data_IF_593612569234
#
_entry.id   IF_593612569234
#
_cell.length_a   1.000
_cell.length_b   1.000
_cell.length_c   1.000
_cell.angle_alpha   90.00
_cell.angle_beta   90.00
_cell.angle_gamma   90.00
#
_symmetry.space_group_name_H-M   'P 1'
#
loop_
_entity.id
_entity.type
_entity.pdbx_description
1 polymer ?
#
# COMPACT_ATOMS: atom_id res chain seq x y z
N UNK A 1 -41.22 -18.55 10.40
CA UNK A 1 -39.84 -18.75 10.60
C UNK A 1 -39.13 -18.36 9.77
N UNK A 2 -38.45 -17.15 9.73
CA UNK A 2 -37.52 -16.01 8.75
C UNK A 2 -35.97 -16.91 8.64
N UNK A 3 -36.03 -17.47 7.21
CA UNK A 3 -34.82 -18.17 7.13
C UNK A 3 -34.37 -16.46 7.09
N UNK A 4 -32.76 -16.87 8.16
CA UNK A 4 -31.69 -15.94 7.26
C UNK A 4 -31.55 -15.91 6.11
N UNK A 5 -30.88 -15.30 5.11
CA UNK A 5 -30.06 -14.91 4.02
C UNK A 5 -29.34 -15.66 4.57
N UNK A 6 -28.75 -16.81 3.94
CA UNK A 6 -27.42 -17.58 3.68
C UNK A 6 -26.51 -15.85 3.13
N UNK A 7 -25.40 -15.73 4.05
CA UNK A 7 -24.29 -15.01 4.27
C UNK A 7 -23.70 -15.35 2.53
N UNK A 8 -23.67 -14.68 1.95
CA UNK A 8 -23.00 -15.03 0.25
C UNK A 8 -21.49 -14.64 0.90
N UNK A 9 -20.89 -15.85 1.27
CA UNK A 9 -19.85 -15.95 1.37
C UNK A 9 -18.65 -15.70 -0.06
N UNK A 10 -18.16 -14.55 0.06
CA UNK A 10 -17.53 -13.63 -1.21
C UNK A 10 -16.59 -14.19 -0.64
N UNK A 11 -15.95 -15.49 -1.22
CA UNK A 11 -14.44 -16.26 -0.99
C UNK A 11 -13.03 -15.67 -2.32
N UNK A 12 -13.72 -14.13 -2.07
CA UNK A 12 -12.49 -13.20 -3.49
C UNK A 12 -11.42 -12.86 -2.95
N UNK A 13 -9.78 -13.01 -3.83
CA UNK A 13 -8.92 -12.37 -3.67
C UNK A 13 -8.70 -10.67 -4.04
N UNK A 14 -7.76 -10.15 -3.86
CA UNK A 14 -7.76 -8.69 -4.20
C UNK A 14 -8.39 -8.06 -5.92
N UNK A 15 -8.08 -9.33 -5.98
CA UNK A 15 -8.24 -9.32 -7.88
C UNK A 15 -9.60 -10.07 -8.52
N UNK A 16 -10.41 -10.58 -7.60
CA UNK A 16 -12.37 -10.51 -7.50
C UNK A 16 -11.98 -12.21 -8.14
N UNK A 17 -10.79 -13.41 -7.77
CA UNK A 17 -11.00 -14.47 -7.75
C UNK A 17 -10.97 -15.51 -6.74
N UNK A 18 -11.14 -16.39 -6.81
CA UNK A 18 -11.81 -17.27 -5.51
C UNK A 18 -10.03 -18.01 -5.29
N UNK A 19 -9.55 -17.33 -4.58
CA UNK A 19 -7.57 -18.19 -4.68
C UNK A 19 -8.09 -19.35 -3.92
N UNK A 20 -7.29 -20.45 -4.09
CA UNK A 20 -7.09 -21.56 -3.99
C UNK A 20 -5.87 -22.09 -2.48
N UNK A 21 -7.25 -21.95 -1.56
CA UNK A 21 -6.59 -22.03 0.15
C UNK A 21 -6.21 -23.35 0.66
N UNK A 22 -5.27 -23.82 1.27
CA UNK A 22 -5.59 -25.13 2.14
C UNK A 22 -5.42 -24.70 3.89
N UNK A 23 -6.16 -23.74 3.82
CA UNK A 23 -6.83 -23.20 5.36
C UNK A 23 -8.07 -22.68 5.00
N UNK A 24 -8.82 -22.71 6.07
CA UNK A 24 -10.58 -22.23 6.32
C UNK A 24 -10.23 -20.92 5.68
N UNK A 25 -11.27 -20.29 5.55
CA UNK A 25 -11.26 -19.19 5.09
C UNK A 25 -11.79 -18.82 6.45
N UNK A 26 -11.13 -17.48 6.73
CA UNK A 26 -11.42 -16.13 8.16
C UNK A 26 -12.18 -15.56 7.49
N UNK A 27 -13.53 -15.60 9.03
CA UNK A 27 -13.77 -13.68 9.19
C UNK A 27 -13.64 -13.01 10.31
N UNK A 28 -13.49 -11.87 9.75
CA UNK A 28 -12.90 -10.31 10.38
C UNK A 28 -13.73 -9.51 11.19
N UNK A 29 -14.21 -10.09 12.78
CA UNK A 29 -14.84 -9.38 13.55
C UNK A 29 -16.42 -9.66 12.75
N UNK A 30 -16.85 -11.18 12.24
CA UNK A 30 -18.61 -11.62 11.60
C UNK A 30 -18.18 -10.61 10.37
N UNK A 31 -17.19 -9.89 9.29
CA UNK A 31 -17.14 -9.26 8.45
C UNK A 31 -16.13 -10.15 7.41
N UNK A 32 -16.80 -10.02 6.15
CA UNK A 32 -16.21 -10.58 5.34
C UNK A 32 -14.27 -10.66 4.72
N UNK A 33 -13.62 -11.27 5.30
CA UNK A 33 -12.50 -11.51 4.55
C UNK A 33 -12.08 -11.53 3.20
N UNK A 34 -10.84 -10.48 2.82
CA UNK A 34 -10.38 -10.32 1.60
C UNK A 34 -8.65 -10.82 1.35
N UNK A 35 -9.03 -12.20 0.60
CA UNK A 35 -7.62 -12.39 0.64
C UNK A 35 -6.48 -11.56 -0.30
N UNK A 36 -5.62 -11.71 0.28
CA UNK A 36 -4.49 -10.29 -0.11
C UNK A 36 -2.96 -11.15 -0.77
N UNK A 37 -2.65 -11.98 0.61
CA UNK A 37 -1.46 -12.54 -0.14
C UNK A 37 -1.02 -14.14 0.48
N UNK A 38 -0.70 -14.91 0.38
CA UNK A 38 0.38 -15.98 0.74
C UNK A 38 1.68 -15.91 0.64
N UNK A 39 2.43 -15.78 1.92
CA UNK A 39 3.98 -15.66 1.70
C UNK A 39 4.59 -17.18 1.95
N UNK A 40 5.13 -17.50 1.63
CA UNK A 40 6.18 -18.69 2.48
C UNK A 40 7.22 -18.18 2.95
N UNK A 41 7.69 -18.52 4.10
CA UNK A 41 9.19 -17.86 4.39
C UNK A 41 10.22 -19.23 4.15
N UNK A 42 11.09 -18.70 3.24
CA UNK A 42 11.80 -19.75 2.67
C UNK A 42 13.16 -20.17 3.98
N UNK A 43 14.36 -21.27 3.73
CA UNK A 43 14.99 -21.34 4.79
C UNK A 43 16.11 -20.43 5.17
N UNK A 44 16.56 -19.46 4.14
CA UNK A 44 17.25 -18.31 4.50
C UNK A 44 16.43 -17.61 5.37
N UNK A 45 15.19 -17.21 4.95
CA UNK A 45 14.33 -16.49 5.62
C UNK A 45 14.21 -16.72 7.42
N UNK A 46 13.87 -17.97 7.27
CA UNK A 46 14.11 -19.19 8.43
C UNK A 46 15.43 -18.48 9.66
N UNK A 47 16.61 -18.82 8.38
CA UNK A 47 17.68 -18.42 9.53
C UNK A 47 18.20 -16.78 9.82
N UNK A 48 18.07 -15.88 9.02
CA UNK A 48 17.86 -14.58 9.21
C UNK A 48 17.04 -14.28 10.39
N UNK A 49 15.76 -14.93 10.99
CA UNK A 49 14.61 -14.71 11.79
C UNK A 49 14.99 -15.66 13.23
N UNK A 50 16.34 -16.19 13.24
CA UNK A 50 16.71 -17.20 13.89
C UNK A 50 15.44 -18.32 14.39
N UNK A 51 14.82 -18.63 13.85
CA UNK A 51 13.67 -19.72 13.56
C UNK A 51 14.15 -21.10 13.18
N UNK A 52 13.70 -22.17 13.84
CA UNK A 52 13.67 -23.19 13.68
C UNK A 52 12.35 -24.10 12.91
N UNK A 53 10.93 -23.39 12.85
CA UNK A 53 9.57 -23.99 12.22
C UNK A 53 9.69 -23.18 11.52
N UNK A 54 9.55 -24.44 10.34
CA UNK A 54 8.65 -24.01 8.81
C UNK A 54 7.43 -23.17 8.73
N UNK A 55 7.03 -22.55 8.55
CA UNK A 55 5.92 -21.53 8.46
C UNK A 55 5.42 -20.77 6.91
N UNK A 56 4.03 -20.94 6.91
CA UNK A 56 3.63 -19.99 6.09
C UNK A 56 2.64 -19.14 6.61
N UNK A 57 2.61 -17.50 5.91
CA UNK A 57 2.03 -16.46 6.35
C UNK A 57 0.65 -16.35 5.28
N UNK A 58 -0.60 -16.29 5.70
CA UNK A 58 -1.60 -15.95 5.14
C UNK A 58 -2.21 -14.59 5.42
N UNK A 59 -2.13 -13.48 4.53
CA UNK A 59 -2.61 -12.07 4.66
C UNK A 59 -3.90 -12.06 4.04
N UNK A 60 -4.71 -11.67 4.97
CA UNK A 60 -6.31 -11.13 4.71
C UNK A 60 -6.34 -9.46 5.40
N UNK A 61 -6.79 -9.07 5.10
CA UNK A 61 -7.92 -7.72 5.38
C UNK A 61 -9.16 -8.11 4.90
N UNK A 62 -9.92 -6.81 6.05
CA UNK A 62 -11.09 -6.51 6.32
C UNK A 62 -11.72 -5.33 6.60
N UNK A 63 -12.75 -4.29 6.13
CA UNK A 63 -13.48 -3.59 6.64
C UNK A 63 -14.60 -3.89 7.90
N UNK A 64 -14.51 -3.50 8.82
CA UNK A 64 -14.76 -3.69 10.54
C UNK A 64 -15.96 -2.08 10.57
N UNK A 65 -17.32 -2.56 10.34
CA UNK A 65 -18.07 -1.66 10.90
C UNK A 65 -18.03 -0.78 12.68
N UNK A 66 -17.72 0.42 12.90
CA UNK A 66 -17.68 0.75 13.82
C UNK A 66 -19.07 0.65 14.68
N UNK A 67 -20.40 1.04 13.68
CA UNK A 67 -21.78 1.19 14.13
C UNK A 67 -21.89 2.75 14.34
N UNK A 68 -21.05 3.45 14.38
CA UNK A 68 -21.29 5.18 14.67
C UNK A 68 -21.18 5.83 13.53
N UNK A 69 -22.45 6.55 13.26
CA UNK A 69 -22.64 7.13 12.25
C UNK A 69 -22.82 9.13 12.05
N UNK A 70 -21.63 9.23 12.03
CA UNK A 70 -21.27 10.83 11.24
C UNK A 70 -21.97 11.35 10.68
N UNK A 71 -23.05 12.28 10.61
CA UNK A 71 -23.73 13.24 10.19
C UNK A 71 -22.58 13.68 8.86
N UNK A 72 -21.36 13.57 8.40
CA UNK A 72 -20.97 14.05 7.26
C UNK A 72 -20.30 13.25 6.45
N UNK A 73 -19.82 12.25 7.24
CA UNK A 73 -19.12 10.88 6.73
C UNK A 73 -19.81 9.60 6.16
N UNK A 74 -21.24 9.46 7.11
CA UNK A 74 -21.65 8.27 6.92
C UNK A 74 -21.58 7.55 7.98
N UNK A 75 -21.35 6.09 7.92
CA UNK A 75 -21.26 4.90 9.05
C UNK A 75 -19.50 4.95 8.83
N UNK A 76 -19.27 4.69 10.60
CA UNK A 76 -17.73 5.17 10.30
C UNK A 76 -17.52 3.77 10.12
N UNK A 77 -16.10 3.11 9.49
CA UNK A 77 -15.58 1.79 9.23
C UNK A 77 -14.05 1.44 9.51
N UNK A 78 -13.60 0.76 10.13
CA UNK A 78 -12.01 0.89 10.03
C UNK A 78 -11.55 -0.62 9.31
N UNK A 79 -10.27 -0.27 8.94
CA UNK A 79 -9.73 -1.50 8.27
C UNK A 79 -9.25 -2.33 9.37
N UNK A 80 -9.03 -3.82 9.29
CA UNK A 80 -8.58 -5.22 10.14
C UNK A 80 -7.69 -5.49 9.22
N UNK A 81 -6.67 -6.62 9.66
CA UNK A 81 -6.10 -7.51 8.82
C UNK A 81 -5.76 -8.59 9.69
N UNK A 82 -5.63 -9.76 9.60
CA UNK A 82 -5.30 -11.22 9.87
C UNK A 82 -4.54 -11.40 9.27
N UNK A 83 -3.35 -11.83 10.04
CA UNK A 83 -2.66 -13.09 9.30
C UNK A 83 -2.39 -14.62 10.13
N UNK A 84 -2.50 -15.74 9.21
CA UNK A 84 -2.83 -16.90 9.63
C UNK A 84 -1.76 -17.35 9.39
N UNK A 85 -0.54 -17.98 10.55
CA UNK A 85 0.10 -18.42 10.21
C UNK A 85 0.03 -19.64 10.36
N UNK A 86 0.69 -21.00 9.09
CA UNK A 86 0.94 -22.09 9.40
C UNK A 86 2.17 -22.73 9.41
N UNK A 87 2.17 -23.47 10.53
CA UNK A 87 3.07 -24.63 10.95
C UNK A 87 3.59 -25.37 10.03
N UNK A 88 4.33 -25.38 9.32
CA UNK A 88 4.27 -26.69 8.06
C UNK A 88 3.95 -27.81 8.86
N UNK A 89 5.34 -28.15 9.62
CA UNK A 89 5.67 -29.64 10.44
C UNK A 89 4.44 -30.42 10.95
N UNK A 90 3.35 -29.39 11.58
CA UNK A 90 2.57 -29.80 12.90
C UNK A 90 1.04 -29.50 12.48
N UNK A 91 1.09 -28.59 11.04
CA UNK A 91 -0.54 -27.90 10.74
C UNK A 91 -0.91 -26.99 11.48
N UNK A 92 -0.38 -27.06 12.83
CA UNK A 92 -1.16 -25.54 13.59
C UNK A 92 -1.38 -24.24 13.08
N UNK A 93 -1.98 -24.01 12.97
CA UNK A 93 -2.37 -22.41 12.68
C UNK A 93 -2.37 -21.63 13.76
N UNK A 94 -2.00 -20.50 13.96
CA UNK A 94 -1.78 -19.37 14.88
C UNK A 94 -2.53 -18.51 13.78
N UNK A 95 -3.25 -17.32 14.51
CA UNK A 95 -4.13 -16.32 14.58
C UNK A 95 -3.59 -14.71 14.70
N UNK A 96 -3.36 -14.24 13.69
CA UNK A 96 -2.40 -12.92 14.60
C UNK A 96 -3.40 -11.71 13.84
N UNK A 97 -4.44 -11.51 14.80
CA UNK A 97 -5.48 -10.35 14.41
C UNK A 97 -4.60 -8.87 14.78
N UNK A 98 -4.67 -8.37 13.72
CA UNK A 98 -4.32 -6.94 13.48
C UNK A 98 -5.15 -5.69 13.40
N UNK A 99 -5.28 -4.90 14.09
CA UNK A 99 -6.44 -3.77 14.60
C UNK A 99 -4.63 -2.23 14.58
N UNK A 100 -5.46 -1.37 14.15
CA UNK A 100 -4.33 0.00 14.53
C UNK A 100 -5.46 0.22 16.00
N UNK A 101 -3.90 0.74 16.72
CA UNK A 101 -4.60 0.28 18.54
C UNK A 101 -4.06 1.73 18.88
N UNK A 102 -4.28 3.29 18.26
CA UNK A 102 -3.59 4.69 18.68
C UNK A 102 -2.36 4.87 18.74
N UNK A 103 -1.82 3.91 17.29
CA UNK A 103 -0.80 3.68 16.60
C UNK A 103 -0.64 4.16 15.08
N UNK A 104 0.50 4.38 14.27
CA UNK A 104 0.38 3.87 12.53
C UNK A 104 0.64 2.90 12.70
N UNK A 105 0.73 1.87 13.27
CA UNK A 105 0.72 0.17 13.14
C UNK A 105 -0.25 -0.34 12.76
N UNK A 106 -0.66 -1.59 12.74
CA UNK A 106 -1.88 -2.49 13.13
C UNK A 106 -0.42 -3.82 13.45
N UNK A 107 -1.11 -3.99 14.71
CA UNK A 107 -0.65 -4.91 15.82
C UNK A 107 -1.97 -5.68 16.87
N UNK A 108 -1.46 -6.91 17.37
CA UNK A 108 -2.27 -7.50 18.11
C UNK A 108 -2.63 -6.89 19.36
N UNK A 109 -3.86 -6.52 19.96
CA UNK A 109 -4.14 -5.94 21.14
C UNK A 109 -3.18 -6.92 22.03
N UNK A 110 -2.44 -5.64 22.66
CA UNK A 110 -1.89 -6.10 24.15
C UNK A 110 -0.36 -6.24 23.50
N UNK A 111 -0.23 -6.43 22.38
CA UNK A 111 1.50 -6.31 22.41
C UNK A 111 2.03 -4.70 22.48
N UNK A 112 3.38 -5.01 23.40
CA UNK A 112 4.44 -4.17 23.47
C UNK A 112 5.52 -3.67 22.20
N UNK A 113 5.06 -3.58 20.87
CA UNK A 113 5.52 -3.15 19.94
C UNK A 113 5.56 -1.35 20.14
N UNK A 114 6.96 -0.97 19.47
CA UNK A 114 6.35 0.31 19.12
C UNK A 114 7.08 0.86 18.01
N UNK A 115 6.33 1.80 17.11
CA UNK A 115 6.67 2.57 16.18
C UNK A 115 7.99 3.26 15.79
N UNK A 116 9.01 3.25 15.18
CA UNK A 116 9.67 4.36 15.29
C UNK A 116 10.30 4.58 13.38
N UNK A 117 10.28 5.90 13.50
CA UNK A 117 10.19 6.80 12.00
C UNK A 117 11.22 6.52 10.99
N UNK A 118 11.05 5.48 9.93
CA UNK A 118 12.24 5.14 9.12
C UNK A 118 13.42 6.41 8.87
N UNK A 119 13.03 7.13 9.06
CA UNK A 119 13.60 8.81 8.51
C UNK A 119 14.61 8.53 9.85
N UNK A 120 14.59 8.32 11.00
CA UNK A 120 15.75 8.44 12.34
C UNK A 120 16.38 7.08 12.50
N UNK A 121 16.32 6.18 10.84
CA UNK A 121 16.92 5.06 10.98
C UNK A 121 17.86 4.96 10.15
N UNK A 122 19.55 5.03 10.41
CA UNK A 122 20.51 4.50 8.67
C UNK A 122 19.74 3.33 8.30
N UNK A 123 19.82 3.96 6.67
CA UNK A 123 19.34 2.94 5.80
C UNK A 123 20.33 1.80 5.88
N UNK A 124 21.71 0.87 6.30
CA UNK A 124 21.93 -0.27 6.72
C UNK A 124 21.68 -0.81 7.92
N UNK A 125 20.98 -0.15 8.52
CA UNK A 125 20.34 -0.79 9.97
C UNK A 125 19.09 -1.23 9.95
N UNK A 126 18.27 -1.10 8.86
CA UNK A 126 16.56 -1.39 8.36
C UNK A 126 17.11 -2.79 7.99
N UNK A 127 16.29 -3.68 8.67
CA UNK A 127 16.14 -5.42 8.62
C UNK A 127 15.23 -5.77 7.68
N UNK A 128 15.69 -6.85 6.31
CA UNK A 128 14.29 -7.09 5.16
C UNK A 128 14.86 -8.80 5.25
N UNK A 129 14.06 -9.41 4.89
CA UNK A 129 14.63 -10.94 4.82
C UNK A 129 14.80 -10.93 3.49
N UNK A 130 14.07 -10.43 2.16
CA UNK A 130 14.54 -10.73 0.75
C UNK A 130 14.93 -9.69 0.37
N UNK A 131 14.11 -8.45 0.29
CA UNK A 131 14.19 -7.28 -0.66
C UNK A 131 14.05 -6.05 0.19
N UNK A 132 14.80 -5.30 -0.06
CA UNK A 132 14.29 -4.01 0.71
C UNK A 132 12.69 -3.39 0.48
N UNK A 133 12.37 -2.93 1.32
CA UNK A 133 10.85 -2.01 1.20
C UNK A 133 10.92 -1.22 0.30
N UNK A 134 10.25 -0.71 -0.40
CA UNK A 134 10.04 0.68 -1.44
C UNK A 134 8.66 1.45 -0.83
N UNK A 135 8.49 1.91 0.18
CA UNK A 135 8.01 2.75 1.16
C UNK A 135 8.74 4.58 0.63
N UNK A 136 7.69 5.28 0.62
CA UNK A 136 7.95 6.70 1.04
C UNK A 136 8.51 6.74 2.82
N UNK A 137 10.12 6.60 3.07
CA UNK A 137 10.79 7.47 4.22
C UNK A 137 10.46 7.87 5.26
N UNK A 138 9.92 8.87 4.68
CA UNK A 138 8.86 10.25 5.87
C UNK A 138 7.84 9.84 6.22
N UNK A 139 7.44 8.76 5.75
CA UNK A 139 6.38 8.01 6.00
C UNK A 139 5.96 7.31 7.06
N UNK A 140 7.12 6.37 6.86
CA UNK A 140 7.26 5.21 6.91
C UNK A 140 7.54 4.61 8.77
N UNK A 141 6.92 3.68 9.21
CA UNK A 141 7.77 3.30 10.57
C UNK A 141 7.50 1.72 10.27
N UNK A 142 8.73 1.28 11.37
CA UNK A 142 9.14 0.13 11.55
C UNK A 142 8.75 -0.40 12.85
N UNK A 143 8.22 -1.45 13.31
CA UNK A 143 8.02 -1.70 14.70
C UNK A 143 9.25 -2.08 15.25
N UNK A 144 9.50 -2.00 16.64
CA UNK A 144 10.47 -2.57 17.39
C UNK A 144 9.88 -3.20 18.85
N UNK A 145 10.14 -4.38 19.21
CA UNK A 145 10.29 -5.34 20.15
C UNK A 145 11.73 -4.93 21.20
N UNK A 146 11.50 -4.99 22.73
CA UNK A 146 12.15 -5.32 22.73
C UNK A 146 14.21 -4.39 22.79
N UNK A 147 13.51 -3.26 22.07
CA UNK A 147 14.77 -2.55 21.52
C UNK A 147 15.46 -3.42 20.06
N UNK A 148 15.00 -4.31 19.32
CA UNK A 148 14.99 -4.52 18.07
C UNK A 148 14.01 -4.40 17.03
N UNK A 149 14.83 -4.00 15.85
CA UNK A 149 13.53 -3.83 14.84
C UNK A 149 13.35 -5.45 14.32
N UNK A 150 11.98 -5.18 13.58
CA UNK A 150 11.30 -6.00 12.87
C UNK A 150 11.95 -6.09 12.11
N UNK A 151 11.88 -7.15 10.89
CA UNK A 151 12.59 -7.63 9.49
C UNK A 151 11.22 -7.26 8.82
N UNK A 152 11.29 -6.77 7.56
CA UNK A 152 10.66 -6.39 6.83
C UNK A 152 10.27 -7.55 6.10
N UNK A 153 9.21 -7.91 5.66
CA UNK A 153 8.97 -9.21 4.91
C UNK A 153 8.48 -9.32 3.60
N UNK A 154 7.47 -8.70 3.26
CA UNK A 154 6.55 -8.36 2.46
C UNK A 154 6.16 -7.30 2.07
N UNK A 155 5.81 -6.91 0.74
CA UNK A 155 4.63 -5.78 0.30
C UNK A 155 4.06 -6.23 -0.60
N UNK A 156 2.82 -5.46 -0.67
CA UNK A 156 1.56 -5.75 -1.46
C UNK A 156 0.67 -4.31 -1.68
N UNK A 157 0.49 -3.93 -3.06
CA UNK A 157 0.29 -3.11 -3.77
C UNK A 157 -1.49 -3.84 -3.51
N UNK A 158 -2.38 -2.81 -2.78
CA UNK A 158 -3.74 -2.71 -3.46
C UNK A 158 -4.63 -1.88 -4.51
N UNK A 159 -4.85 -2.71 -5.24
CA UNK A 159 -5.32 -1.33 -6.27
C UNK A 159 -6.79 -1.19 -6.22
N UNK A 160 -7.26 -0.06 -6.88
CA UNK A 160 -8.83 0.07 -7.13
C UNK A 160 -9.11 -0.87 -7.72
N UNK A 161 -9.73 -2.11 -7.28
CA UNK A 161 -10.77 -2.73 -7.56
C UNK A 161 -12.50 -2.92 -7.13
N UNK A 162 -12.91 -3.44 -7.41
CA UNK A 162 -14.45 -3.29 -7.04
C UNK A 162 -14.48 -3.74 -6.01
N UNK A 163 -13.96 -5.08 -5.55
CA UNK A 163 -13.85 -5.86 -4.59
C UNK A 163 -13.05 -5.11 -3.48
N UNK A 164 -12.00 -4.62 -3.54
CA UNK A 164 -11.07 -3.69 -2.31
C UNK A 164 -12.09 -2.66 -2.01
N UNK A 165 -12.35 -1.62 -2.97
CA UNK A 165 -13.69 -0.90 -2.66
C UNK A 165 -14.59 -0.54 -1.64
N UNK A 166 -15.30 -2.24 -1.56
CA UNK A 166 -16.21 -2.87 -0.77
C UNK A 166 -15.95 -3.56 0.32
N UNK A 167 -15.22 -4.16 0.43
CA UNK A 167 -14.38 -5.13 1.67
C UNK A 167 -13.66 -4.68 2.26
N UNK A 168 -12.30 -3.61 1.85
CA UNK A 168 -11.02 -3.73 1.98
C UNK A 168 -10.68 -1.77 2.22
N UNK A 169 -9.53 -1.64 1.63
CA UNK A 169 -9.23 -0.20 1.56
C UNK A 169 -8.52 -0.14 0.09
N UNK A 170 -8.00 0.24 -0.71
CA UNK A 170 -7.28 0.66 -2.00
C UNK A 170 -6.36 1.82 -2.15
N UNK A 171 -5.87 1.55 -3.39
CA UNK A 171 -4.60 2.56 -3.74
C UNK A 171 -3.68 2.71 -2.54
N UNK A 172 -3.36 1.48 -1.86
CA UNK A 172 -2.62 1.35 -0.30
C UNK A 172 -1.62 0.44 -0.92
N UNK A 173 -0.22 0.56 -0.17
CA UNK A 173 0.77 -0.57 -0.04
C UNK A 173 0.74 -1.10 1.52
N UNK A 174 0.51 -2.31 1.48
CA UNK A 174 0.82 -2.62 2.79
C UNK A 174 1.85 -3.28 2.88
N UNK A 175 2.87 -2.98 4.20
CA UNK A 175 4.08 -3.44 4.12
C UNK A 175 4.09 -4.43 5.78
N UNK A 176 4.67 -5.59 5.46
CA UNK A 176 4.18 -7.01 6.60
C UNK A 176 5.67 -6.90 7.27
N UNK A 177 5.35 -6.95 8.51
CA UNK A 177 6.91 -6.73 9.28
C UNK A 177 6.71 -7.70 10.17
N UNK A 178 7.38 -8.76 10.22
CA UNK A 178 8.22 -9.92 11.28
C UNK A 178 9.25 -9.41 11.78
N UNK A 179 9.07 -10.40 13.41
CA UNK A 179 9.56 -10.33 14.51
C UNK A 179 9.54 -12.07 15.31
N UNK A 180 10.88 -12.84 15.16
CA UNK A 180 10.81 -13.90 15.78
C UNK A 180 10.95 -13.79 17.26
N UNK A 181 10.08 -13.69 18.49
CA UNK A 181 10.24 -14.09 20.06
C UNK A 181 11.15 -15.05 20.50
N UNK A 182 11.29 -15.11 21.71
CA UNK A 182 11.40 -16.61 22.72
C UNK A 182 10.84 -17.91 22.43
N UNK A 183 10.92 -18.96 22.43
CA UNK A 183 10.47 -20.45 22.00
C UNK A 183 10.03 -20.13 20.73
N UNK A 184 10.12 -19.34 19.74
CA UNK A 184 10.45 -19.21 18.23
C UNK A 184 8.64 -18.82 17.73
N UNK A 185 7.97 -17.97 18.88
CA UNK A 185 6.79 -17.29 19.15
C UNK A 185 6.71 -16.27 17.57
N UNK A 186 5.55 -16.21 16.64
CA UNK A 186 6.21 -15.36 15.51
C UNK A 186 5.49 -13.90 15.91
N UNK A 187 6.09 -12.04 16.16
CA UNK A 187 5.30 -11.53 15.77
C UNK A 187 4.70 -10.79 14.54
N UNK A 188 3.88 -10.39 14.63
CA UNK A 188 3.74 -9.96 13.07
C UNK A 188 3.15 -8.68 12.87
N UNK A 189 3.33 -7.34 12.41
CA UNK A 189 2.66 -6.14 12.34
C UNK A 189 2.49 -5.37 10.88
N UNK A 190 1.83 -4.78 11.11
CA UNK A 190 1.52 -4.26 9.41
C UNK A 190 1.63 -2.97 9.28
N UNK A 191 2.54 -2.14 8.25
CA UNK A 191 2.22 -0.75 8.37
C UNK A 191 1.20 -0.25 7.14
N UNK A 192 0.64 0.28 6.47
CA UNK A 192 0.29 0.93 5.13
C UNK A 192 0.31 2.13 5.38
N UNK A 193 0.45 2.45 3.30
CA UNK A 193 1.13 3.48 3.10
C UNK A 193 -0.06 3.76 2.08
N UNK A 194 -0.62 5.45 2.30
CA UNK A 194 -1.50 5.63 1.15
C UNK A 194 -0.50 5.91 -0.03
N UNK A 195 -0.27 5.22 -1.03
CA UNK A 195 -0.06 5.19 -2.38
C UNK A 195 -0.51 6.12 -3.32
N UNK A 196 -1.88 6.70 -3.50
CA UNK A 196 -2.60 7.47 -4.23
C UNK A 196 -1.69 8.42 -5.07
N UNK A 197 -1.73 7.97 -6.20
CA UNK A 197 -0.95 8.53 -7.44
C UNK A 197 -0.59 10.30 -7.30
N UNK A 198 -1.64 10.83 -6.30
CA UNK A 198 -1.33 11.64 -6.08
C UNK A 198 -1.42 12.52 -4.54
N UNK A 199 -0.23 12.53 -3.81
CA UNK A 199 -0.56 13.24 -2.02
C UNK A 199 -1.26 13.96 -2.44
N UNK A 200 -2.07 15.05 -1.18
CA UNK A 200 -2.27 16.23 -0.87
C UNK A 200 -0.98 17.56 -1.32
N UNK A 201 0.25 17.02 -1.23
CA UNK A 201 1.18 18.03 -1.16
C UNK A 201 1.53 18.11 -2.31
N UNK A 202 1.31 16.80 -3.25
CA UNK A 202 1.30 16.56 -4.54
C UNK A 202 0.69 17.37 -5.73
N UNK A 203 -0.95 17.40 -4.82
CA UNK A 203 -1.48 18.45 -5.47
C UNK A 203 -1.22 19.84 -5.22
N UNK A 204 -0.94 20.17 -4.05
CA UNK A 204 -0.41 21.65 -4.07
C UNK A 204 0.36 21.88 -5.26
N UNK A 205 1.42 21.04 -4.72
CA UNK A 205 2.39 21.67 -5.68
C UNK A 205 2.15 21.34 -7.57
N UNK A 206 1.30 20.60 -7.53
CA UNK A 206 0.55 20.74 -8.90
C UNK A 206 0.42 21.72 -9.16
N UNK A 207 -1.14 22.18 -8.65
CA UNK A 207 -1.82 23.52 -8.43
C UNK A 207 -0.67 24.88 -8.79
N UNK A 208 0.40 24.93 -7.89
CA UNK A 208 1.42 25.84 -8.44
C UNK A 208 2.53 26.02 -9.16
N UNK A 209 2.63 24.41 -9.88
CA UNK A 209 3.01 24.38 -11.62
C UNK A 209 2.12 24.60 -12.31
N UNK A 210 0.64 24.82 -11.96
CA UNK A 210 0.15 24.94 -13.36
C UNK A 210 -0.59 26.21 -13.30
N UNK A 211 -0.26 27.10 -11.65
CA UNK A 211 -0.37 28.58 -11.97
C UNK A 211 0.59 29.61 -13.11
N UNK A 212 2.14 28.92 -12.45
CA UNK A 212 3.25 28.82 -13.13
C UNK A 212 2.73 29.05 -14.47
N UNK A 213 2.90 27.82 -15.15
CA UNK A 213 2.38 27.78 -16.16
C UNK A 213 1.60 28.76 -17.29
N UNK A 214 0.41 29.46 -16.14
CA UNK A 214 -0.78 29.93 -16.97
C UNK A 214 -0.20 31.13 -17.08
N UNK A 215 1.02 32.00 -16.07
CA UNK A 215 1.33 33.06 -16.31
C UNK A 215 2.62 33.18 -17.23
N UNK A 216 3.54 32.18 -17.66
CA UNK A 216 4.67 32.18 -18.12
C UNK A 216 4.78 30.92 -19.44
N UNK A 217 3.88 30.34 -19.89
CA UNK A 217 3.28 29.36 -20.83
C UNK A 217 4.30 29.89 -21.77
N UNK A 218 4.44 31.21 -22.26
CA UNK A 218 5.61 31.72 -23.42
C UNK A 218 7.16 31.47 -23.30
N UNK A 219 7.50 31.37 -21.84
CA UNK A 219 9.02 31.19 -21.80
C UNK A 219 9.03 29.56 -21.81
N UNK A 220 10.24 29.21 -23.12
CA UNK A 220 10.32 28.13 -22.92
C UNK A 220 11.87 27.42 -21.75
N UNK A 221 12.03 28.37 -21.17
CA UNK A 221 12.89 28.11 -20.08
C UNK A 221 12.39 27.67 -18.83
N UNK A 222 11.16 28.36 -18.65
CA UNK A 222 10.23 28.04 -17.38
C UNK A 222 9.19 26.61 -17.72
N UNK A 223 9.22 26.74 -19.02
CA UNK A 223 7.98 25.71 -19.54
C UNK A 223 8.90 24.86 -19.31
N UNK A 224 10.44 24.35 -19.59
CA UNK A 224 11.48 23.48 -19.41
C UNK A 224 11.39 23.02 -17.80
N UNK A 225 11.59 23.84 -17.44
CA UNK A 225 12.05 23.76 -16.03
C UNK A 225 10.41 23.01 -14.98
N UNK A 226 9.79 23.51 -15.59
CA UNK A 226 7.84 22.87 -15.41
C UNK A 226 7.99 21.20 -15.60
N UNK A 227 8.32 20.76 -16.96
CA UNK A 227 8.43 19.87 -17.67
C UNK A 227 9.29 18.61 -16.77
N UNK A 228 10.69 19.43 -16.56
CA UNK A 228 11.79 17.84 -16.10
C UNK A 228 10.98 18.09 -14.50
N UNK A 229 10.82 19.11 -13.76
CA UNK A 229 10.15 18.76 -12.08
C UNK A 229 8.59 18.21 -12.07
N UNK A 230 7.95 18.24 -13.04
CA UNK A 230 6.46 18.07 -13.10
C UNK A 230 5.86 16.35 -13.00
N UNK A 231 5.33 15.86 -12.12
CA UNK A 231 5.14 14.30 -12.66
C UNK A 231 3.94 14.15 -13.45
N UNK A 232 3.52 12.94 -13.57
CA UNK A 232 2.68 12.39 -14.42
C UNK A 232 1.51 13.73 -14.81
N UNK A 233 0.63 14.19 -13.80
CA UNK A 233 -0.77 14.79 -13.56
C UNK A 233 0.16 16.45 -14.57
N UNK A 234 1.05 16.91 -14.07
CA UNK A 234 1.45 18.09 -14.70
C UNK A 234 1.20 18.19 -16.31
N UNK A 235 2.09 16.71 -16.54
CA UNK A 235 2.15 16.46 -18.23
C UNK A 235 1.11 15.76 -18.70
N UNK A 236 0.05 15.26 -17.90
CA UNK A 236 -0.93 15.28 -18.60
C UNK A 236 -2.02 16.56 -18.84
N UNK A 237 -2.10 17.36 -17.67
CA UNK A 237 -2.66 18.68 -18.02
C UNK A 237 -1.99 19.75 -19.06
N UNK A 238 -0.33 19.90 -19.04
CA UNK A 238 0.22 20.42 -20.41
C UNK A 238 -0.35 19.62 -21.68
N UNK A 239 -0.28 18.72 -21.65
CA UNK A 239 -0.91 17.82 -22.66
C UNK A 239 -2.21 18.65 -23.39
N UNK A 240 -2.92 18.39 -22.63
CA UNK A 240 -4.54 19.26 -22.64
C UNK A 240 -4.70 20.27 -22.35
N UNK A 241 -3.68 20.61 -22.49
CA UNK A 241 -3.83 22.39 -22.01
C UNK A 241 -4.34 23.32 -23.12
N UNK A 242 -4.70 24.25 -23.66
CA UNK A 242 -5.47 25.13 -24.87
C UNK A 242 -3.62 25.47 -25.29
N UNK A 243 -3.31 26.27 -24.28
CA UNK A 243 -1.93 27.32 -24.50
C UNK A 243 -1.23 26.57 -24.94
N UNK A 244 -1.23 25.22 -24.29
CA UNK A 244 0.41 24.50 -24.72
C UNK A 244 1.09 24.52 -25.96
N UNK A 245 1.65 25.33 -26.38
CA UNK A 245 2.58 25.72 -27.78
C UNK A 245 2.77 23.94 -28.24
N UNK A 246 2.98 23.87 -29.96
CA UNK A 246 4.29 23.01 -30.25
C UNK A 246 5.44 22.95 -29.75
N UNK A 247 6.42 24.22 -29.26
CA UNK A 247 7.33 23.52 -28.59
C UNK A 247 6.75 22.90 -26.87
N UNK A 248 6.19 23.67 -26.58
CA UNK A 248 5.53 22.67 -25.36
C UNK A 248 5.59 21.09 -25.11
N UNK A 249 4.75 21.25 -26.86
CA UNK A 249 4.53 19.81 -27.11
C UNK A 249 5.49 18.74 -27.23
N UNK A 250 6.52 19.16 -27.71
CA UNK A 250 8.14 18.57 -28.46
C UNK A 250 8.71 18.68 -26.80
N UNK A 251 8.55 19.31 -26.55
CA UNK A 251 9.10 19.26 -24.53
C UNK A 251 8.86 17.74 -23.73
N UNK A 252 7.69 18.07 -23.98
CA UNK A 252 6.56 16.85 -23.62
C UNK A 252 7.32 15.67 -24.09
N UNK A 253 7.48 15.65 -25.61
CA UNK A 253 7.44 14.56 -26.06
C UNK A 253 8.96 13.83 -25.81
N UNK A 254 9.83 15.02 -25.50
CA UNK A 254 11.48 14.31 -25.41
C UNK A 254 11.54 14.31 -23.55
N UNK A 255 10.92 15.19 -22.89
CA UNK A 255 11.10 14.77 -20.92
C UNK A 255 9.85 14.46 -20.54
N UNK A 256 8.74 13.89 -21.30
CA UNK A 256 7.88 13.39 -20.18
C UNK A 256 7.87 12.14 -19.80
N UNK A 257 6.87 12.08 -18.23
CA UNK A 257 7.20 10.67 -17.20
C UNK A 257 7.14 9.62 -17.93
N UNK A 258 6.03 9.01 -18.91
CA UNK A 258 5.94 7.86 -19.29
C UNK A 258 6.05 8.08 -21.06
N UNK A 259 6.42 6.76 -21.39
CA UNK A 259 6.01 6.02 -22.71
C UNK A 259 4.88 6.26 -23.50
N UNK A 260 3.82 6.39 -23.25
CA UNK A 260 2.76 6.47 -23.53
C UNK A 260 2.36 8.14 -23.38
N UNK A 261 2.62 8.93 -22.71
CA UNK A 261 2.69 10.32 -22.69
C UNK A 261 3.64 11.34 -23.59
N UNK A 262 5.13 10.61 -23.90
CA UNK A 262 5.71 11.40 -24.82
C UNK A 262 5.14 10.86 -26.28
N UNK A 263 4.79 9.37 -26.36
CA UNK A 263 4.28 8.91 -27.92
C UNK A 263 2.91 10.08 -28.30
N UNK A 264 2.06 10.21 -27.46
CA UNK A 264 1.02 11.10 -27.36
C UNK A 264 1.07 12.52 -27.18
N UNK A 265 2.25 13.39 -26.85
CA UNK A 265 2.94 14.49 -26.79
C UNK A 265 3.57 14.59 -28.67
N UNK A 266 4.30 13.72 -29.05
CA UNK A 266 4.94 13.73 -30.29
C UNK A 266 4.10 13.69 -31.83
N UNK A 267 3.13 13.31 -31.21
CA UNK A 267 2.02 13.00 -32.07
C UNK A 267 1.34 14.11 -32.83
N UNK A 268 0.97 15.32 -31.27
CA UNK A 268 0.05 16.13 -31.00
C UNK A 268 0.68 17.41 -31.64
N UNK A 269 2.22 17.28 -31.46
CA UNK A 269 3.25 18.39 -31.61
C UNK A 269 3.31 18.58 -33.62
N UNK A 270 3.08 17.26 -34.15
CA UNK A 270 3.67 16.82 -35.61
C UNK A 270 2.07 17.95 -36.17
N UNK A 271 0.94 17.55 -35.09
CA UNK A 271 -0.52 18.08 -36.22
C UNK A 271 -0.80 19.44 -35.97
N UNK A 272 0.20 20.51 -34.41
CA UNK A 272 -0.32 21.75 -34.30
C UNK A 272 0.46 22.78 -35.25
N UNK A 273 -0.04 23.76 -35.80
CA UNK A 273 0.10 24.24 -36.43
C UNK A 273 0.71 26.18 -36.10
#
# INVERSE_FOLDING_TARGET
MSKAPEAFMIAVNMHGQDPVLDIPWPDIHGNQAVFIERITLAQADLEMLGSQIDRELYLFGGTVHTGEVHPEYGELWRVHYLVIERQLSSGTLIYHPLSQNEEVMYSRKGEDARPVCVDMIKKKDILFLRRPPKWNASQASIPTCNGQLFHFCSQVYLPQTATNRQYLTFVTTVFLFVHVLEHDELRVQIFTQDTSEQTAEDHYRLEDQMMRFEEDYNDPAVVLQLIRAGNKWLHEYLLNHPKASKHTLALLAEHGKTKALKAEAAKRAMTKT
#
